data_IF_952715395119
#
_entry.id   IF_952715395119
#
_cell.length_a   1.000
_cell.length_b   1.000
_cell.length_c   1.000
_cell.angle_alpha   90.00
_cell.angle_beta   90.00
_cell.angle_gamma   90.00
#
_symmetry.space_group_name_H-M   'P 1'
#
loop_
_entity.id
_entity.type
_entity.pdbx_description
1 polymer ?
#
# COMPACT_ATOMS: atom_id res chain seq x y z
N UNK A 1 26.22 -8.03 10.17
CA UNK A 1 26.50 -7.39 8.71
C UNK A 1 26.65 -8.23 7.44
N UNK A 2 24.93 -8.45 7.16
CA UNK A 2 24.83 -9.15 5.99
C UNK A 2 24.68 -8.33 4.39
N UNK A 3 26.10 -8.28 3.94
CA UNK A 3 25.97 -7.74 2.46
C UNK A 3 24.90 -8.04 1.35
N UNK A 4 24.50 -6.50 0.88
CA UNK A 4 23.42 -7.00 -0.32
C UNK A 4 23.84 -7.60 -1.58
N UNK A 5 23.01 -8.63 -2.06
CA UNK A 5 23.75 -9.69 -2.66
C UNK A 5 24.62 -8.80 -4.41
N UNK A 6 25.21 -9.09 -4.63
CA UNK A 6 26.12 -8.59 -6.40
C UNK A 6 25.19 -7.83 -7.36
N UNK A 7 25.63 -7.38 -7.55
CA UNK A 7 24.80 -6.50 -8.94
C UNK A 7 24.46 -7.70 -10.18
N UNK A 8 23.36 -7.99 -11.05
CA UNK A 8 24.04 -9.13 -11.94
C UNK A 8 24.86 -8.43 -13.54
N UNK A 9 25.37 -9.65 -13.91
CA UNK A 9 26.69 -9.25 -14.74
C UNK A 9 26.35 -9.08 -15.81
N UNK A 10 26.93 -8.08 -16.84
CA UNK A 10 26.59 -7.37 -17.89
C UNK A 10 27.01 -7.98 -19.30
N UNK A 11 25.81 -7.98 -20.30
CA UNK A 11 25.85 -8.36 -21.69
C UNK A 11 26.00 -6.96 -22.30
N UNK A 12 26.40 -7.20 -23.15
CA UNK A 12 27.54 -5.75 -23.81
C UNK A 12 27.03 -4.38 -24.57
N UNK A 13 25.77 -3.97 -24.29
CA UNK A 13 25.30 -2.88 -24.76
C UNK A 13 23.73 -2.30 -24.35
N UNK A 14 23.50 -3.54 -23.67
CA UNK A 14 21.78 -2.95 -22.39
C UNK A 14 22.00 -2.95 -21.41
N UNK A 15 23.56 -2.87 -20.88
CA UNK A 15 23.77 -3.24 -19.30
C UNK A 15 23.76 -2.10 -18.83
N UNK A 16 24.25 -0.90 -19.37
CA UNK A 16 24.86 0.91 -18.46
C UNK A 16 23.32 1.40 -17.98
N UNK A 17 22.31 1.14 -18.84
CA UNK A 17 21.00 1.94 -18.30
C UNK A 17 20.36 0.81 -16.81
N UNK A 18 20.57 -0.69 -17.08
CA UNK A 18 20.14 -1.31 -15.66
C UNK A 18 21.18 -0.79 -14.78
N UNK A 19 22.26 -1.26 -15.03
CA UNK A 19 23.29 -0.78 -13.79
C UNK A 19 23.27 0.30 -13.27
N UNK A 20 23.39 1.71 -13.54
CA UNK A 20 23.01 3.01 -13.39
C UNK A 20 21.39 3.10 -12.19
N UNK A 21 20.54 2.10 -13.35
CA UNK A 21 19.48 2.35 -12.17
C UNK A 21 19.57 1.19 -10.56
N UNK A 22 19.74 0.03 -11.03
CA UNK A 22 20.06 -0.25 -10.06
C UNK A 22 21.04 0.15 -9.08
N UNK A 23 22.48 0.81 -9.27
CA UNK A 23 23.03 1.65 -8.60
C UNK A 23 22.50 3.22 -7.65
N UNK A 24 21.24 3.89 -8.48
CA UNK A 24 20.56 4.74 -8.21
C UNK A 24 19.35 4.08 -6.99
N UNK A 25 18.33 3.01 -7.07
CA UNK A 25 17.80 2.47 -6.39
C UNK A 25 18.36 2.05 -5.30
N UNK A 26 19.90 1.70 -5.30
CA UNK A 26 19.94 0.94 -4.20
C UNK A 26 21.10 2.11 -3.20
N UNK A 27 21.39 3.54 -4.01
CA UNK A 27 21.79 4.38 -3.23
C UNK A 27 20.59 4.91 -2.47
N UNK A 28 19.60 5.11 -3.41
CA UNK A 28 18.50 5.74 -2.22
C UNK A 28 17.50 4.59 -1.15
N UNK A 29 17.68 3.46 -1.38
CA UNK A 29 17.63 1.96 -0.54
C UNK A 29 18.18 2.31 1.08
N UNK A 30 20.00 2.79 0.38
CA UNK A 30 20.82 2.75 1.74
C UNK A 30 20.64 3.91 2.47
N UNK A 31 19.86 5.11 2.01
CA UNK A 31 20.01 6.37 2.35
C UNK A 31 19.05 6.45 3.93
N UNK A 32 19.27 7.58 4.52
CA UNK A 32 18.00 7.80 5.67
C UNK A 32 16.76 8.09 4.52
N UNK A 33 15.32 7.85 5.05
CA UNK A 33 14.30 8.33 4.55
C UNK A 33 14.55 9.42 4.44
N UNK A 34 13.83 10.03 3.24
CA UNK A 34 13.71 11.44 3.03
C UNK A 34 12.34 11.90 3.52
N UNK A 35 12.64 13.19 4.42
CA UNK A 35 11.74 13.90 4.48
C UNK A 35 10.31 13.84 4.05
N UNK A 36 10.47 13.95 2.60
CA UNK A 36 8.91 13.77 1.55
C UNK A 36 9.12 12.90 0.90
N UNK A 37 7.98 11.87 0.78
CA UNK A 37 7.90 10.66 -0.09
C UNK A 37 8.35 11.58 -1.30
N UNK A 38 8.76 10.04 -1.81
CA UNK A 38 8.97 10.24 -3.50
C UNK A 38 9.00 9.39 -4.59
N UNK A 39 8.18 9.53 -5.86
CA UNK A 39 8.39 8.81 -6.68
C UNK A 39 9.11 9.19 -8.19
N UNK A 40 9.93 8.37 -8.32
CA UNK A 40 10.83 8.90 -9.69
C UNK A 40 10.49 8.11 -10.50
N UNK A 41 10.55 8.46 -11.99
CA UNK A 41 9.66 7.45 -12.72
C UNK A 41 11.03 7.38 -13.49
N UNK A 42 11.22 6.43 -14.35
CA UNK A 42 12.49 5.70 -15.29
C UNK A 42 11.91 5.71 -16.41
N UNK A 43 12.70 6.10 -17.77
CA UNK A 43 12.35 5.64 -18.99
C UNK A 43 12.91 4.01 -18.43
N UNK A 44 11.97 2.89 -19.16
CA UNK A 44 12.92 1.74 -18.88
C UNK A 44 12.38 0.68 -20.06
N UNK A 45 13.16 0.06 -21.23
CA UNK A 45 12.27 -0.75 -22.01
C UNK A 45 12.01 -1.66 -21.32
N UNK A 46 10.89 -2.90 -22.33
CA UNK A 46 10.03 -3.64 -21.63
C UNK A 46 11.59 -5.13 -21.35
N UNK A 47 12.71 -5.28 -21.94
CA UNK A 47 13.78 -6.28 -22.07
C UNK A 47 14.39 -5.72 -20.78
N UNK A 48 14.63 -4.54 -20.72
CA UNK A 48 15.55 -4.46 -19.19
C UNK A 48 14.67 -4.47 -18.35
N UNK A 49 13.47 -4.45 -18.14
CA UNK A 49 12.90 -4.69 -17.16
C UNK A 49 12.60 -6.13 -16.28
N UNK A 50 13.09 -6.73 -17.03
CA UNK A 50 13.11 -8.22 -17.01
C UNK A 50 14.19 -8.57 -15.91
N UNK A 51 15.04 -8.13 -16.55
CA UNK A 51 16.62 -7.83 -15.80
C UNK A 51 16.26 -7.06 -14.64
N UNK A 52 16.12 -6.46 -14.36
CA UNK A 52 15.52 -5.67 -13.10
C UNK A 52 14.82 -5.66 -12.05
N UNK A 53 13.75 -6.54 -12.96
CA UNK A 53 12.70 -7.28 -11.76
C UNK A 53 13.49 -8.85 -11.40
N UNK A 54 14.20 -9.17 -11.86
CA UNK A 54 14.84 -10.48 -11.34
C UNK A 54 15.55 -10.31 -9.92
N UNK A 55 16.50 -8.71 -10.33
CA UNK A 55 17.60 -7.98 -9.50
C UNK A 55 16.26 -8.14 -8.18
N UNK A 56 15.67 -6.94 -8.47
CA UNK A 56 14.22 -6.56 -7.51
C UNK A 56 13.65 -7.61 -6.88
N UNK A 57 13.39 -8.45 -7.08
CA UNK A 57 12.56 -9.70 -6.45
C UNK A 57 14.01 -10.26 -5.72
N UNK A 58 15.13 -9.93 -5.38
CA UNK A 58 15.96 -11.27 -4.44
C UNK A 58 16.19 -10.21 -4.02
N UNK A 59 16.19 -8.87 -3.51
CA UNK A 59 16.07 -7.85 -2.30
C UNK A 59 15.82 -8.67 -1.70
N UNK A 60 16.60 -8.34 -0.50
CA UNK A 60 15.69 -8.93 1.24
C UNK A 60 15.08 -7.42 1.84
N UNK A 61 15.33 -6.53 1.46
CA UNK A 61 15.17 -5.22 1.70
C UNK A 61 13.44 -4.72 1.00
N UNK A 62 12.66 -4.41 1.57
CA UNK A 62 10.98 -4.07 1.10
C UNK A 62 11.41 -2.67 0.39
N UNK A 63 11.23 -2.84 -1.21
CA UNK A 63 11.32 -1.68 -1.88
C UNK A 63 9.96 -1.41 -2.70
N UNK A 64 9.65 -0.43 -2.80
CA UNK A 64 8.27 -0.46 -3.46
C UNK A 64 8.51 0.44 -4.87
N UNK A 65 7.72 -0.53 -5.60
CA UNK A 65 7.89 -0.07 -7.48
C UNK A 65 7.41 -0.70 -8.04
N UNK A 66 6.89 -0.19 -9.34
CA UNK A 66 6.31 -0.47 -10.15
C UNK A 66 7.04 -0.73 -11.70
N UNK A 67 6.24 -0.94 -12.88
CA UNK A 67 6.68 -1.12 -14.22
C UNK A 67 4.87 -0.63 -14.90
N UNK A 68 5.03 0.09 -16.30
CA UNK A 68 4.16 0.45 -17.32
C UNK A 68 4.47 -0.12 -18.08
N UNK A 69 4.48 -0.99 -18.98
CA UNK A 69 4.83 -1.92 -20.29
C UNK A 69 4.29 -0.49 -21.36
N UNK A 70 3.34 0.20 -21.17
CA UNK A 70 2.56 0.48 -22.28
C UNK A 70 3.70 2.02 -22.41
N UNK A 71 4.46 2.65 -21.83
CA UNK A 71 5.08 3.63 -21.79
C UNK A 71 6.09 3.51 -21.73
N UNK A 72 6.77 1.85 -21.07
CA UNK A 72 8.23 1.76 -21.06
C UNK A 72 8.69 2.88 -19.79
N UNK A 73 7.81 2.50 -18.29
CA UNK A 73 8.29 3.28 -17.82
C UNK A 73 8.37 2.39 -15.94
N UNK A 74 10.07 2.76 -15.50
CA UNK A 74 10.08 2.16 -13.99
C UNK A 74 9.59 2.93 -13.05
N UNK A 75 8.84 2.76 -11.56
CA UNK A 75 8.57 3.65 -11.09
C UNK A 75 9.45 2.77 -9.54
N UNK A 76 10.27 4.28 -9.15
CA UNK A 76 10.89 3.98 -7.39
C UNK A 76 10.10 4.48 -6.51
N UNK A 77 9.35 4.07 -5.20
CA UNK A 77 8.61 5.10 -4.19
C UNK A 77 9.77 4.95 -3.44
N UNK A 78 9.82 5.83 -2.83
CA UNK A 78 10.22 6.25 -1.28
C UNK A 78 9.76 6.68 -0.29
N UNK A 79 8.53 6.52 0.44
CA UNK A 79 7.77 6.55 1.24
C UNK A 79 8.39 7.16 2.43
N UNK A 80 8.31 8.63 2.93
CA UNK A 80 8.36 9.32 4.11
C UNK A 80 7.88 8.70 5.45
N UNK A 81 8.72 8.76 6.90
CA UNK A 81 8.05 8.76 7.67
C UNK A 81 6.71 8.84 7.78
N UNK A 82 5.96 9.90 7.81
CA UNK A 82 4.90 10.52 7.69
C UNK A 82 3.58 10.06 7.07
N UNK A 83 4.50 9.59 5.42
CA UNK A 83 3.58 8.23 5.04
C UNK A 83 3.60 6.93 5.22
N UNK A 84 4.53 6.68 6.33
CA UNK A 84 4.64 5.19 6.87
C UNK A 84 3.70 5.43 8.46
N UNK A 85 3.71 6.50 8.96
CA UNK A 85 2.62 6.24 9.97
C UNK A 85 1.51 6.49 9.58
N UNK A 86 0.85 7.74 8.50
CA UNK A 86 -0.73 7.93 8.26
C UNK A 86 -0.89 6.30 7.31
N UNK A 87 -0.41 5.68 6.92
CA UNK A 87 -0.66 3.97 6.28
C UNK A 87 -0.86 3.15 7.73
N UNK A 88 -0.20 3.27 8.62
CA UNK A 88 -0.54 2.41 9.92
C UNK A 88 -1.64 3.20 10.63
N UNK A 89 -2.07 4.39 10.74
CA UNK A 89 -3.04 5.13 11.41
C UNK A 89 -4.28 4.86 10.56
N UNK A 90 -4.30 5.02 9.25
CA UNK A 90 -5.36 4.41 8.59
C UNK A 90 -5.70 3.23 8.73
N UNK A 91 -4.90 2.08 8.59
CA UNK A 91 -4.94 0.53 8.85
C UNK A 91 -5.57 0.41 10.29
N UNK A 92 -4.95 1.10 10.80
CA UNK A 92 -5.65 0.82 12.56
C UNK A 92 -6.87 1.17 12.89
N UNK A 93 -7.02 2.30 12.27
CA UNK A 93 -8.40 2.87 12.30
C UNK A 93 -9.88 2.18 11.35
N UNK A 94 -9.64 1.68 9.96
CA UNK A 94 -10.34 0.94 9.60
C UNK A 94 -10.34 -0.95 10.17
N UNK A 95 -9.59 -1.49 10.64
CA UNK A 95 -9.56 -2.62 11.57
C UNK A 95 -10.04 -2.35 12.66
N UNK A 96 -9.85 -1.18 13.67
CA UNK A 96 -10.97 -0.61 14.81
C UNK A 96 -12.19 -0.85 13.88
N UNK A 97 -12.73 0.12 13.42
CA UNK A 97 -14.26 0.11 12.76
C UNK A 97 -14.53 -1.43 12.65
N UNK A 98 -14.17 -2.35 12.49
CA UNK A 98 -14.45 -3.63 11.12
C UNK A 98 -14.26 -4.53 12.27
N UNK A 99 -13.09 -4.37 13.78
CA UNK A 99 -13.73 -5.23 14.88
C UNK A 99 -14.91 -4.86 15.44
N UNK A 100 -14.99 -3.83 15.81
CA UNK A 100 -16.61 -3.17 16.20
C UNK A 100 -17.58 -3.53 15.76
N UNK A 101 -17.74 -3.50 14.37
CA UNK A 101 -18.85 -3.99 13.53
C UNK A 101 -19.05 -5.29 13.84
N UNK A 102 -18.08 -6.12 13.74
CA UNK A 102 -17.80 -8.01 13.76
C UNK A 102 -18.43 -8.07 15.41
N UNK A 103 -18.14 -7.65 16.30
CA UNK A 103 -18.20 -7.56 17.39
C UNK A 103 -19.28 -7.12 18.31
N UNK A 104 -20.25 -6.52 17.31
CA UNK A 104 -21.47 -6.04 17.84
C UNK A 104 -22.89 -7.01 16.94
N UNK A 105 -21.85 -7.95 16.11
CA UNK A 105 -22.59 -9.30 15.66
C UNK A 105 -22.12 -10.36 16.04
N UNK A 106 -21.14 -10.58 17.04
CA UNK A 106 -20.78 -11.90 17.24
C UNK A 106 -19.57 -12.46 16.75
N UNK A 107 -19.15 -11.80 15.87
CA UNK A 107 -18.62 -12.65 14.73
C UNK A 107 -16.70 -12.13 14.61
N UNK A 108 -15.99 -11.82 15.84
CA UNK A 108 -14.84 -11.48 16.03
C UNK A 108 -13.91 -11.92 15.18
N UNK A 109 -14.03 -13.36 14.63
CA UNK A 109 -13.25 -13.86 14.04
C UNK A 109 -13.11 -13.60 12.48
N UNK A 110 -14.36 -13.39 11.69
CA UNK A 110 -14.38 -12.22 10.42
C UNK A 110 -13.13 -11.11 10.05
N UNK A 111 -13.24 -10.41 11.18
CA UNK A 111 -12.21 -9.52 11.02
C UNK A 111 -11.15 -9.24 11.00
N UNK A 112 -10.27 -10.75 12.01
CA UNK A 112 -9.39 -11.31 12.08
C UNK A 112 -8.60 -11.24 10.87
N UNK A 113 -9.50 -12.23 9.90
CA UNK A 113 -9.06 -12.99 8.18
C UNK A 113 -9.34 -11.96 7.22
N UNK A 114 -9.85 -10.15 8.26
CA UNK A 114 -9.07 -9.37 6.71
C UNK A 114 -7.65 -8.89 7.40
N UNK A 115 -6.84 -9.29 6.35
CA UNK A 115 -5.23 -8.65 6.40
C UNK A 115 -4.94 -7.95 5.54
N UNK A 116 -4.03 -6.48 6.06
CA UNK A 116 -3.54 -5.91 5.17
C UNK A 116 -2.22 -6.54 4.47
N UNK A 117 -1.85 -6.80 3.51
CA UNK A 117 -0.95 -7.00 2.72
C UNK A 117 0.15 -6.05 2.46
N UNK A 118 0.97 -5.73 2.79
CA UNK A 118 2.13 -4.43 2.22
C UNK A 118 3.62 -4.95 1.84
N UNK A 119 3.89 -4.85 0.71
CA UNK A 119 3.27 -4.50 -0.40
C UNK A 119 2.65 -5.69 -1.71
N UNK A 120 2.09 -6.60 -1.63
CA UNK A 120 1.57 -7.61 -2.62
C UNK A 120 1.54 -7.18 -4.10
N UNK A 121 2.37 -7.36 -4.59
CA UNK A 121 2.78 -7.42 -6.10
C UNK A 121 0.78 -7.12 -7.02
N UNK A 122 0.85 -6.17 -7.28
CA UNK A 122 -0.03 -6.24 -8.40
C UNK A 122 0.13 -6.27 -9.92
N UNK A 123 0.16 -7.40 -10.27
CA UNK A 123 0.06 -7.64 -11.79
C UNK A 123 -0.69 -7.30 -12.85
N UNK A 124 -0.76 -7.41 -13.86
CA UNK A 124 -1.57 -7.51 -15.26
C UNK A 124 -1.87 -8.72 -15.05
N UNK A 125 -3.55 -8.94 -15.05
CA UNK A 125 -4.08 -9.87 -15.78
C UNK A 125 -3.72 -10.80 -16.83
N UNK A 126 -3.70 -9.89 -17.94
CA UNK A 126 -3.40 -10.21 -19.41
C UNK A 126 -1.65 -11.17 -19.42
N UNK A 127 -1.38 -11.99 -19.82
CA UNK A 127 0.13 -12.36 -20.11
C UNK A 127 0.69 -11.52 -21.35
N UNK A 128 0.42 -10.87 -21.57
CA UNK A 128 0.56 -9.71 -22.90
C UNK A 128 0.91 -8.29 -22.17
N UNK A 129 0.83 -8.39 -20.95
CA UNK A 129 0.94 -7.02 -20.17
C UNK A 129 2.19 -7.29 -18.77
N UNK A 130 2.94 -6.58 -19.15
CA UNK A 130 4.20 -6.63 -17.58
C UNK A 130 3.91 -5.50 -16.93
N UNK A 131 2.40 -5.02 -16.82
CA UNK A 131 2.59 -3.73 -15.26
C UNK A 131 2.22 -4.34 -14.42
N UNK A 132 3.30 -3.55 -13.54
CA UNK A 132 3.51 -4.33 -12.60
C UNK A 132 3.01 -3.17 -11.38
N UNK A 133 2.44 -3.14 -10.14
CA UNK A 133 2.41 -1.62 -9.41
C UNK A 133 2.18 -2.25 -7.91
N UNK A 134 3.16 -1.83 -7.10
CA UNK A 134 2.40 -2.23 -5.27
C UNK A 134 1.98 -0.91 -4.50
N UNK A 135 0.96 -1.49 -4.13
CA UNK A 135 0.03 -0.34 -3.47
C UNK A 135 0.50 -0.16 -2.17
N UNK A 136 0.44 1.07 -1.48
CA UNK A 136 0.48 1.25 0.03
C UNK A 136 0.06 0.48 0.54
N UNK A 137 -1.29 0.15 0.60
CA UNK A 137 -2.49 -1.05 1.44
C UNK A 137 -2.99 -1.78 0.23
N UNK A 138 -2.72 -3.26 0.87
CA UNK A 138 -3.85 -3.82 0.00
C UNK A 138 -4.77 -5.05 1.02
N UNK A 139 -5.85 -4.47 1.43
CA UNK A 139 -6.50 -4.97 2.28
C UNK A 139 -7.37 -6.21 1.38
N UNK A 140 -7.42 -7.38 2.06
CA UNK A 140 -8.40 -8.80 1.35
C UNK A 140 -8.46 -9.51 2.59
N UNK A 141 -9.18 -10.39 2.23
CA UNK A 141 -9.27 -11.74 3.19
C UNK A 141 -8.59 -12.85 2.93
N UNK A 142 -7.99 -13.93 3.93
CA UNK A 142 -7.15 -14.33 4.08
C UNK A 142 -7.03 -15.65 2.63
N UNK A 143 -8.49 -16.51 2.73
CA UNK A 143 -9.03 -17.32 1.51
C UNK A 143 -9.02 -16.48 0.24
N UNK A 144 -9.13 -15.16 0.20
CA UNK A 144 -9.19 -14.50 -1.27
C UNK A 144 -8.27 -13.50 -1.47
N UNK A 145 -6.68 -13.68 -1.58
CA UNK A 145 -5.62 -12.82 -1.25
C UNK A 145 -5.44 -11.69 -2.59
N UNK A 146 -6.21 -12.05 -3.92
CA UNK A 146 -6.10 -11.40 -4.47
C UNK A 146 -7.40 -10.67 -4.75
N UNK A 147 -8.16 -10.70 -3.86
CA UNK A 147 -9.80 -9.70 -3.53
C UNK A 147 -9.46 -8.69 -2.80
N UNK A 148 -9.76 -7.78 -2.80
CA UNK A 148 -9.63 -7.10 -1.96
C UNK A 148 -9.40 -4.94 -2.57
N UNK A 149 -9.17 -4.68 -1.54
CA UNK A 149 -8.97 -3.14 -1.89
C UNK A 149 -7.35 -2.46 -1.83
N UNK A 150 -7.41 -1.92 -2.97
CA UNK A 150 -5.87 -1.10 -2.90
C UNK A 150 -5.86 0.25 -2.03
N UNK A 151 -5.05 1.25 -1.58
CA UNK A 151 -5.09 2.32 -0.86
C UNK A 151 -3.66 2.30 -1.11
N UNK A 152 -3.60 3.96 -1.80
CA UNK A 152 -2.68 4.64 -2.73
C UNK A 152 -2.34 5.71 -1.44
N UNK A 153 -1.49 6.06 -0.74
CA UNK A 153 -1.16 7.67 -0.29
C UNK A 153 -0.18 8.65 -1.14
N UNK A 154 -0.99 9.27 -1.70
CA UNK A 154 -0.11 10.07 -2.94
C UNK A 154 -0.20 11.35 -2.50
N UNK A 155 1.09 12.04 -2.89
CA UNK A 155 1.83 13.00 -3.09
C UNK A 155 2.16 13.76 -4.58
N UNK A 156 3.05 15.23 -4.76
CA UNK A 156 3.04 15.77 -5.82
C UNK A 156 3.07 14.83 -7.24
N UNK A 157 3.83 14.06 -7.62
CA UNK A 157 4.11 13.46 -8.88
C UNK A 157 2.91 12.14 -8.68
N UNK A 158 3.01 11.43 -7.52
CA UNK A 158 1.91 10.00 -7.72
C UNK A 158 0.38 10.90 -8.18
N UNK A 159 0.24 11.65 -7.63
CA UNK A 159 -1.40 12.12 -7.79
C UNK A 159 -1.67 12.34 -8.58
N UNK A 160 -0.68 12.57 -9.83
CA UNK A 160 -0.98 12.81 -11.40
C UNK A 160 -1.32 11.04 -11.76
N UNK A 161 -0.78 10.18 -11.38
CA UNK A 161 -0.67 9.26 -11.71
C UNK A 161 -1.80 8.37 -11.17
N UNK A 162 -2.87 9.11 -10.21
CA UNK A 162 -4.00 8.14 -9.46
C UNK A 162 -5.09 7.62 -10.72
N UNK A 163 -5.35 8.40 -11.70
CA UNK A 163 -6.39 7.86 -12.57
C UNK A 163 -5.63 6.49 -13.34
N UNK A 164 -4.77 6.99 -13.93
CA UNK A 164 -4.23 5.60 -14.11
C UNK A 164 -4.01 4.12 -13.39
N UNK A 165 -3.38 4.26 -12.01
CA UNK A 165 -3.28 3.45 -10.98
C UNK A 165 -4.98 2.78 -10.99
N UNK A 166 -6.26 3.59 -10.61
CA UNK A 166 -7.43 3.14 -10.86
C UNK A 166 -7.96 2.56 -11.85
N UNK A 167 -7.59 2.72 -13.03
CA UNK A 167 -7.48 1.49 -13.95
C UNK A 167 -6.53 0.46 -14.03
N UNK A 168 -5.76 0.68 -13.97
CA UNK A 168 -4.34 -0.64 -13.41
C UNK A 168 -5.21 -1.46 -12.55
N UNK A 169 -5.59 -1.10 -11.10
CA UNK A 169 -6.31 -1.70 -10.09
C UNK A 169 -7.31 -2.53 -10.55
N UNK A 170 -8.14 -1.74 -11.33
CA UNK A 170 -9.87 -2.04 -11.00
C UNK A 170 -10.18 -2.56 -12.54
N UNK A 171 -9.17 -2.47 -13.53
CA UNK A 171 -9.76 -2.88 -14.86
C UNK A 171 -8.68 -3.98 -15.10
N UNK A 172 -7.46 -3.64 -15.12
CA UNK A 172 -6.22 -4.34 -15.70
C UNK A 172 -5.34 -5.20 -14.85
N UNK A 173 -5.34 -5.34 -13.40
CA UNK A 173 -4.44 -6.21 -12.57
C UNK A 173 -5.50 -7.58 -12.39
N UNK A 174 -4.25 -8.74 -12.11
CA UNK A 174 -4.91 -9.85 -11.78
C UNK A 174 -5.84 -9.84 -10.41
N UNK A 175 -6.06 -8.83 -10.11
CA UNK A 175 -6.85 -8.34 -8.34
C UNK A 175 -8.60 -8.32 -9.12
N UNK A 176 -8.92 -8.48 -8.12
CA UNK A 176 -10.56 -8.71 -8.09
C UNK A 176 -10.80 -7.21 -7.30
N UNK A 177 -10.34 -6.20 -7.42
CA UNK A 177 -10.56 -4.69 -7.03
C UNK A 177 -12.09 -4.18 -7.67
N UNK A 178 -12.74 -3.67 -5.99
CA UNK A 178 -14.37 -3.10 -6.38
C UNK A 178 -14.40 -1.46 -6.21
N UNK A 179 -13.32 -0.88 -5.07
CA UNK A 179 -13.06 0.18 -4.66
C UNK A 179 -11.65 0.22 -4.76
N UNK A 180 -11.37 1.28 -5.02
CA UNK A 180 -9.76 1.51 -5.26
C UNK A 180 -9.93 3.40 -4.02
N UNK A 181 -9.11 3.39 -3.42
CA UNK A 181 -8.86 4.47 -2.39
C UNK A 181 -7.30 5.52 -2.92
N UNK A 182 -7.71 7.09 -2.52
CA UNK A 182 -6.22 7.13 -2.66
C UNK A 182 -6.43 8.80 -1.80
N UNK A 183 -5.70 8.78 -0.85
CA UNK A 183 -5.37 9.61 0.09
C UNK A 183 -4.17 10.49 -0.65
N UNK A 184 -4.51 11.80 -1.32
CA UNK A 184 -3.97 13.05 -1.53
C UNK A 184 -2.88 13.47 -0.17
N UNK A 185 -2.05 13.04 0.10
CA UNK A 185 -1.45 13.95 1.68
C UNK A 185 0.36 13.98 0.96
N UNK A 186 0.27 15.23 0.67
CA UNK A 186 1.51 15.50 -0.07
C UNK A 186 2.37 16.93 1.12
N UNK A 187 2.41 15.91 2.21
CA UNK A 187 3.25 16.61 3.60
C UNK A 187 4.70 17.29 3.30
N UNK A 188 4.83 18.27 3.96
CA UNK A 188 5.52 19.29 3.35
C UNK A 188 5.98 20.15 2.62
N UNK A 189 4.82 20.10 1.35
CA UNK A 189 4.56 21.19 0.34
C UNK A 189 3.32 21.41 0.54
N UNK A 190 1.91 20.97 1.04
CA UNK A 190 0.97 21.67 1.53
C UNK A 190 0.31 20.69 2.59
N UNK A 191 -0.48 21.36 3.30
CA UNK A 191 -1.55 20.60 4.33
C UNK A 191 -2.87 20.59 3.52
N UNK A 192 -3.25 20.63 2.57
CA UNK A 192 -4.25 20.24 2.03
C UNK A 192 -4.47 19.06 1.68
N UNK A 193 -4.83 18.08 1.99
CA UNK A 193 -5.37 16.71 1.94
C UNK A 193 -7.06 16.64 1.00
N UNK A 194 -6.76 15.32 -0.02
CA UNK A 194 -7.66 15.57 -0.59
C UNK A 194 -8.53 13.33 -0.36
N UNK A 195 -9.76 13.12 -0.39
CA UNK A 195 -9.87 11.68 -0.69
C UNK A 195 -10.23 11.16 -1.89
N UNK A 196 -9.74 10.81 -2.53
CA UNK A 196 -10.31 10.44 -3.72
C UNK A 196 -10.85 8.73 -3.75
N UNK A 197 -11.57 8.50 -4.52
CA UNK A 197 -12.09 7.43 -4.70
C UNK A 197 -12.97 6.50 -5.84
N UNK A 198 -12.28 5.42 -6.39
CA UNK A 198 -12.92 4.72 -7.50
C UNK A 198 -13.45 3.38 -7.60
N UNK A 199 -14.97 3.48 -8.39
CA UNK A 199 -15.09 2.14 -9.03
C UNK A 199 -15.63 2.14 -10.40
N UNK A 200 -16.02 1.20 -10.82
CA UNK A 200 -16.84 1.04 -11.83
C UNK A 200 -18.10 1.48 -11.88
N UNK A 201 -18.09 2.16 -13.11
CA UNK A 201 -19.50 2.08 -13.50
C UNK A 201 -20.35 1.49 -14.58
N UNK A 202 -20.99 1.01 -13.38
CA UNK A 202 -21.66 -0.20 -13.83
C UNK A 202 -23.34 -0.08 -14.99
N UNK A 203 -23.14 1.16 -15.42
CA UNK A 203 -24.15 2.22 -16.31
C UNK A 203 -23.49 2.05 -17.43
N UNK A 204 -22.25 2.05 -17.65
CA UNK A 204 -21.15 2.02 -19.24
C UNK A 204 -21.40 0.19 -19.25
N UNK A 205 -22.03 -0.11 -20.85
CA UNK A 205 -22.27 -1.00 -21.40
C UNK A 205 -20.81 -1.62 -21.76
N UNK A 206 -19.90 -0.89 -21.84
CA UNK A 206 -18.51 -1.46 -22.33
C UNK A 206 -18.03 -2.00 -20.75
N UNK A 207 -18.38 -1.79 -19.53
CA UNK A 207 -17.66 -1.74 -18.09
C UNK A 207 -15.94 -1.62 -17.89
N UNK A 208 -15.84 -0.28 -18.76
CA UNK A 208 -14.37 0.59 -18.74
C UNK A 208 -14.15 1.46 -18.24
N UNK A 209 -15.59 2.36 -18.07
CA UNK A 209 -15.67 3.59 -17.22
C UNK A 209 -15.66 3.29 -15.67
N UNK A 210 -14.79 4.03 -15.41
CA UNK A 210 -14.51 4.49 -13.48
C UNK A 210 -15.38 5.58 -13.36
N UNK A 211 -15.99 5.70 -11.81
CA UNK A 211 -16.66 7.11 -11.52
C UNK A 211 -15.35 7.45 -10.02
N UNK A 212 -15.00 8.32 -10.11
CA UNK A 212 -14.29 9.15 -9.48
C UNK A 212 -15.33 9.46 -8.15
N UNK A 213 -14.82 9.67 -7.31
CA UNK A 213 -15.74 10.75 -5.96
C UNK A 213 -14.12 11.54 -5.41
N UNK A 214 -14.49 12.45 -5.31
CA UNK A 214 -13.32 13.59 -4.78
C UNK A 214 -14.44 14.22 -3.35
N UNK A 215 -13.40 13.97 -2.50
CA UNK A 215 -13.63 14.73 -1.54
C UNK A 215 -12.67 15.17 -0.57
N UNK A 216 -12.47 16.63 -0.82
CA UNK A 216 -11.52 17.70 0.57
C UNK A 216 -11.63 17.30 1.71
N UNK A 217 -10.48 16.74 2.31
CA UNK A 217 -10.66 16.31 3.83
C UNK A 217 -10.09 17.13 4.68
N UNK A 218 -9.53 18.12 4.18
CA UNK A 218 -8.64 19.61 5.40
C UNK A 218 -8.18 20.74 4.21
N UNK A 219 -8.03 21.56 4.61
CA UNK A 219 -7.53 22.92 3.41
C UNK A 219 -6.29 23.19 3.80
N UNK A 220 -5.94 23.93 2.89
CA UNK A 220 -4.60 24.21 3.35
C UNK A 220 -4.27 25.23 4.21
N UNK A 221 -5.14 25.37 5.42
CA UNK A 221 -5.25 26.13 6.87
C UNK A 221 -4.80 25.09 7.79
N UNK A 222 -5.07 24.05 7.49
CA UNK A 222 -5.17 23.01 8.08
C UNK A 222 -6.84 22.76 8.83
N UNK A 223 -7.94 23.41 8.40
CA UNK A 223 -9.31 23.11 8.99
C UNK A 223 -9.64 22.31 8.18
N UNK A 224 -10.13 20.85 8.68
CA UNK A 224 -11.12 19.91 8.28
C UNK A 224 -12.50 20.55 7.93
N UNK A 225 -12.87 19.67 6.36
CA UNK A 225 -14.03 20.10 6.01
C UNK A 225 -14.99 19.14 5.86
N UNK A 226 -16.21 19.26 6.72
CA UNK A 226 -17.28 18.35 7.19
C UNK A 226 -18.19 17.67 5.52
N UNK A 227 -18.00 16.57 5.47
CA UNK A 227 -18.83 15.58 4.48
C UNK A 227 -18.65 14.45 4.57
N UNK A 228 -19.13 13.81 3.83
CA UNK A 228 -19.80 12.17 3.75
C UNK A 228 -18.60 11.10 4.47
N UNK A 229 -18.65 10.14 5.10
CA UNK A 229 -18.11 9.24 5.53
C UNK A 229 -17.35 8.42 4.43
N UNK A 230 -15.74 8.24 4.56
CA UNK A 230 -15.94 6.98 3.49
C UNK A 230 -16.52 5.90 4.00
N UNK A 231 -17.30 4.83 3.14
CA UNK A 231 -17.94 3.90 2.97
C UNK A 231 -17.58 2.73 2.33
N UNK A 232 -16.61 1.94 2.91
CA UNK A 232 -15.91 0.51 2.59
C UNK A 232 -17.13 -0.69 2.86
N UNK A 233 -17.93 -0.76 1.95
CA UNK A 233 -18.55 -1.64 1.58
C UNK A 233 -17.86 -3.56 2.55
N UNK A 234 -18.62 -4.35 2.94
CA UNK A 234 -17.88 -5.67 3.03
C UNK A 234 -18.00 -6.55 2.14
N UNK A 235 -18.22 -6.41 0.83
CA UNK A 235 -18.35 -6.80 -0.01
C UNK A 235 -16.94 -6.73 -0.87
N UNK A 236 -16.42 -4.99 -0.75
CA UNK A 236 -15.41 -5.06 -0.87
C UNK A 236 -14.18 -5.07 -0.79
N UNK A 237 -14.09 -6.13 0.13
CA UNK A 237 -13.29 -6.92 1.10
C UNK A 237 -13.11 -8.66 1.11
N UNK A 238 -14.66 -8.82 0.52
CA UNK A 238 -14.26 -10.71 0.80
C UNK A 238 -15.94 -10.85 -0.07
N UNK A 239 -16.00 -11.90 -0.38
CA UNK A 239 -17.14 -12.30 -1.34
C UNK A 239 -18.12 -12.57 -0.63
N UNK A 240 -19.37 -12.22 -0.60
CA UNK A 240 -20.58 -12.65 -0.01
C UNK A 240 -20.37 -14.04 1.02
N UNK A 241 -20.19 -14.94 -0.02
CA UNK A 241 -19.83 -16.62 0.67
C UNK A 241 -19.19 -16.38 1.71
N UNK A 242 -18.08 -15.81 1.95
CA UNK A 242 -17.02 -15.60 3.43
C UNK A 242 -17.14 -14.21 4.38
N UNK A 243 -18.43 -13.61 3.87
CA UNK A 243 -18.96 -12.39 4.78
C UNK A 243 -20.11 -12.67 5.52
N UNK A 244 -20.49 -13.17 7.02
CA UNK A 244 -21.38 -13.83 7.39
C UNK A 244 -22.47 -12.52 7.35
N UNK A 245 -23.96 -13.81 7.64
CA UNK A 245 -25.07 -13.27 6.78
C UNK A 245 -25.35 -12.32 7.63
N UNK A 246 -25.40 -11.83 8.56
CA UNK A 246 -25.55 -10.50 9.50
C UNK A 246 -25.04 -9.56 9.16
N UNK A 247 -23.66 -9.70 8.50
CA UNK A 247 -22.84 -7.95 7.98
C UNK A 247 -23.26 -8.68 6.01
N UNK A 248 -24.07 -9.10 5.57
CA UNK A 248 -24.28 -8.61 4.32
C UNK A 248 -24.82 -7.63 4.23
N UNK A 249 -24.22 -6.28 3.50
CA UNK A 249 -24.80 -5.33 3.11
C UNK A 249 -24.44 -3.97 3.81
N UNK A 250 -23.40 -4.32 4.97
CA UNK A 250 -23.00 -3.36 5.96
C UNK A 250 -22.08 -2.89 5.61
N UNK A 251 -21.25 -1.67 5.66
CA UNK A 251 -20.40 -0.91 5.53
C UNK A 251 -19.44 -0.77 6.37
N UNK A 252 -18.50 -0.33 6.28
CA UNK A 252 -17.06 0.26 7.58
C UNK A 252 -17.55 1.70 7.12
N UNK A 253 -17.81 2.63 8.09
CA UNK A 253 -17.72 3.84 7.85
C UNK A 253 -16.86 4.98 8.59
N UNK A 254 -15.96 5.65 8.18
CA UNK A 254 -14.79 6.51 8.54
C UNK A 254 -15.71 7.81 8.40
N UNK A 255 -15.61 8.45 9.41
CA UNK A 255 -16.58 9.95 9.54
C UNK A 255 -14.60 11.08 9.03
N UNK A 256 -15.27 12.23 8.33
CA UNK A 256 -14.09 13.43 8.21
C UNK A 256 -13.35 13.54 9.44
N UNK A 257 -13.91 13.61 10.74
CA UNK A 257 -13.15 13.49 12.07
C UNK A 257 -12.65 12.71 11.94
N UNK A 258 -12.62 11.22 12.12
CA UNK A 258 -11.70 9.92 11.99
C UNK A 258 -11.03 9.70 10.94
N UNK A 259 -10.95 10.34 9.65
CA UNK A 259 -10.19 10.38 8.74
C UNK A 259 -8.98 11.96 9.20
N UNK A 260 -9.86 13.06 9.64
CA UNK A 260 -8.49 13.85 10.36
C UNK A 260 -7.99 13.44 11.76
N UNK A 261 -8.11 12.53 12.22
CA UNK A 261 -7.34 12.12 13.35
C UNK A 261 -6.59 11.27 12.79
N UNK A 262 -6.70 10.52 11.90
CA UNK A 262 -5.74 9.76 11.01
C UNK A 262 -4.52 10.85 10.48
N UNK A 263 -4.60 11.95 10.03
CA UNK A 263 -4.26 12.97 9.60
C UNK A 263 -2.91 13.54 10.26
N UNK A 264 -3.74 14.02 11.76
CA UNK A 264 -3.40 14.25 12.96
C UNK A 264 -1.89 13.45 13.53
N UNK A 265 -2.59 12.37 13.72
CA UNK A 265 -1.63 11.58 14.26
C UNK A 265 -0.22 11.35 13.49
N UNK A 266 -0.53 11.50 11.85
CA UNK A 266 0.65 11.27 11.18
C UNK A 266 1.59 12.54 11.00
N UNK A 267 0.73 13.81 11.06
CA UNK A 267 1.64 15.55 10.77
C UNK A 267 2.81 14.64 12.14
N UNK A 268 1.83 14.63 13.73
CA UNK A 268 2.63 14.28 15.05
C UNK A 268 3.73 13.78 14.58
N UNK A 269 4.09 12.25 14.04
CA UNK A 269 5.07 11.63 13.88
C UNK A 269 6.65 12.68 13.43
N UNK A 270 6.58 13.78 13.11
CA UNK A 270 7.15 14.86 12.90
C UNK A 270 8.32 15.17 13.64
N UNK A 271 7.55 15.48 14.63
CA UNK A 271 8.05 15.86 16.09
C UNK A 271 9.14 15.35 16.90
N UNK A 272 8.87 13.92 16.86
CA UNK A 272 9.48 13.39 17.78
C UNK A 272 10.84 12.93 17.06
N UNK A 273 10.98 12.73 15.68
CA UNK A 273 12.33 12.70 15.17
C UNK A 273 13.17 13.94 14.70
N UNK A 274 12.84 14.58 15.43
CA UNK A 274 13.49 16.25 15.74
C UNK A 274 14.04 15.96 16.93
N UNK A 275 13.05 15.39 17.79
CA UNK A 275 14.07 15.67 19.02
C UNK A 275 14.85 15.00 19.62
N UNK A 276 14.58 13.55 18.86
CA UNK A 276 15.83 12.52 19.14
C UNK A 276 17.38 12.91 18.14
N UNK A 277 17.22 13.92 17.06
CA UNK A 277 18.30 14.12 16.55
C UNK A 277 19.30 15.05 17.35
N UNK A 278 18.64 16.02 18.63
CA UNK A 278 19.15 16.72 19.40
C UNK A 278 19.89 15.70 20.64
N UNK A 279 19.28 14.66 20.89
CA UNK A 279 19.38 13.85 22.31
C UNK A 279 20.62 12.67 22.49
N UNK A 280 21.46 12.45 21.29
CA UNK A 280 22.51 11.50 21.52
C UNK A 280 23.60 12.09 22.69
N UNK A 281 23.34 12.11 23.85
CA UNK A 281 24.37 11.61 24.81
C UNK A 281 23.53 10.82 26.16
N UNK A 282 24.16 9.51 25.79
CA UNK A 282 24.64 8.35 27.49
C UNK A 282 23.23 8.20 28.11
N UNK A 283 22.78 7.03 28.15
CA UNK A 283 23.01 5.85 29.18
C UNK A 283 23.16 4.48 28.61
N UNK A 284 23.80 3.71 29.04
CA UNK A 284 24.40 2.14 28.87
C UNK A 284 22.92 1.67 29.97
N UNK A 285 22.94 0.54 29.09
CA UNK A 285 22.68 -1.12 29.78
C UNK A 285 22.25 -1.81 31.00
N UNK A 286 21.17 -2.76 30.89
CA UNK A 286 20.77 -3.50 31.36
C UNK A 286 18.83 -3.61 31.99
N UNK A 287 18.45 -4.61 31.55
CA UNK A 287 17.86 -5.57 32.41
C UNK A 287 17.22 -7.02 31.57
N UNK A 288 17.99 -7.72 32.05
CA UNK A 288 17.15 -9.65 32.22
C UNK A 288 15.73 -9.53 32.45
N UNK A 289 14.97 -10.42 31.86
CA UNK A 289 13.55 -11.07 32.54
C UNK A 289 12.90 -11.87 31.26
N UNK A 290 13.05 -13.25 31.61
CA UNK A 290 12.32 -14.17 30.38
C UNK A 290 10.80 -14.19 31.09
N UNK A 291 9.82 -14.67 30.54
CA UNK A 291 8.60 -15.02 31.06
C UNK A 291 8.10 -16.17 29.74
N UNK A 292 7.59 -17.41 30.15
CA UNK A 292 7.24 -18.31 29.17
C UNK A 292 5.21 -18.20 29.13
N UNK A 293 4.98 -18.08 28.00
CA UNK A 293 3.90 -18.30 28.24
C UNK A 293 3.48 -19.37 26.93
N UNK A 294 3.18 -20.30 26.91
CA UNK A 294 2.47 -22.07 26.32
C UNK A 294 1.81 -21.70 25.59
N UNK A 295 1.08 -21.21 24.42
CA UNK A 295 -0.50 -21.61 24.32
C UNK A 295 -0.52 -22.71 23.15
N UNK A 296 -1.32 -23.49 23.92
CA UNK A 296 -1.60 -24.44 22.80
C UNK A 296 -1.72 -24.67 21.09
N UNK A 297 -0.92 -25.23 20.81
CA UNK A 297 -0.90 -26.05 19.30
C UNK A 297 -1.83 -26.69 19.05
N UNK A 298 -3.14 -26.39 18.25
CA UNK A 298 -3.74 -27.43 17.50
C UNK A 298 -3.89 -27.70 16.08
N UNK A 299 -3.82 -28.04 14.88
CA UNK A 299 -3.00 -28.50 14.28
C UNK A 299 -3.81 -28.03 12.70
N UNK A 300 -3.29 -26.77 11.82
CA UNK A 300 -3.45 -26.88 10.75
C UNK A 300 -1.95 -26.82 10.08
N UNK A 301 -1.47 -26.94 8.91
CA UNK A 301 -0.35 -26.97 8.04
C UNK A 301 -0.06 -25.49 8.14
N UNK A 302 1.48 -25.28 8.48
CA UNK A 302 2.24 -23.90 7.86
C UNK A 302 1.53 -23.02 6.36
N UNK A 303 1.04 -21.92 6.04
CA UNK A 303 1.08 -21.28 4.87
C UNK A 303 2.56 -21.57 4.33
N UNK A 304 3.06 -22.75 3.47
CA UNK A 304 4.20 -22.69 2.61
C UNK A 304 3.89 -23.51 1.48
N UNK A 305 4.04 -23.28 0.62
CA UNK A 305 4.57 -24.08 -0.80
C UNK A 305 3.69 -24.76 -1.52
N UNK A 306 2.59 -23.79 -2.00
CA UNK A 306 1.50 -24.48 -3.02
C UNK A 306 2.36 -23.89 -4.19
N UNK A 307 2.40 -25.54 -5.09
CA UNK A 307 3.40 -25.43 -6.53
C UNK A 307 2.40 -25.32 -7.41
N UNK A 308 2.88 -24.50 -8.29
CA UNK A 308 2.43 -24.13 -9.97
C UNK A 308 1.84 -25.02 -10.37
N UNK A 309 0.71 -24.76 -11.02
CA UNK A 309 0.55 -26.22 -11.86
C UNK A 309 0.68 -25.22 -13.29
N UNK A 310 1.49 -27.19 -13.71
CA UNK A 310 2.06 -27.37 -14.84
C UNK A 310 0.59 -26.60 -16.34
#
# INVERSE_FOLDING_TARGET
MDGLPPAPEPRANGNTVVTSLVEEVNARAANDPPATSSWTEYPLAEGDWIIINEYLASLAAPIHYGYFCRTGTFVHQVPSPCHELLKQCFVRTLKMKLRRLCSENEVRSFAERITEVAPPESKAGSKSSRDLHQPDIFFSHVCLPRYGIPVEIAYGQKRNRLHELAEFYILKSNRKTRLFIAIDYDHGHTSKVTLRTWRRDYTDPTGLRLRCRVQELRREDSTLIPGLPLRVCLLDLARQELIPPFLHGRDIELSVDELGSVLQEADSGEEIVEEDSDSESSTSDDLDGTEDTTDEEWPFERPGLIPFPQ
#
